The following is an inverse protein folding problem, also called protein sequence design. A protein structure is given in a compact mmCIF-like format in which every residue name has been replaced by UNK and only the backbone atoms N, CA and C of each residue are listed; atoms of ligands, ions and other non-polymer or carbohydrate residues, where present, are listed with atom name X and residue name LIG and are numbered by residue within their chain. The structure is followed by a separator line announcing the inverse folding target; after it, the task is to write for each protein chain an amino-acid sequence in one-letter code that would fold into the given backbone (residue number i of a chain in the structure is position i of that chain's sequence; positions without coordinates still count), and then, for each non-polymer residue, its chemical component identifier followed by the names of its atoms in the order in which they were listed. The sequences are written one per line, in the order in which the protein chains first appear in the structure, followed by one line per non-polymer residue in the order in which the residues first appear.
data_IF_536831493840
#
_entry.id   IF_536831493840
#
_cell.length_a   1.000
_cell.length_b   1.000
_cell.length_c   1.000
_cell.angle_alpha   90.00
_cell.angle_beta   90.00
_cell.angle_gamma   90.00
#
_symmetry.space_group_name_H-M   'P 1'
#
loop_
_entity.id
_entity.type
_entity.pdbx_description
1 polymer ?
#
# COMPACT_ATOMS: atom_id res chain seq x y z
N UNK A 1 -12.31 15.49 -10.26
CA UNK A 1 -10.60 15.21 -10.31
C UNK A 1 -10.46 13.70 -10.56
N UNK A 2 -10.55 13.91 -11.57
CA UNK A 2 -10.01 11.80 -12.23
C UNK A 2 -8.53 11.77 -12.55
N UNK A 3 -8.57 10.59 -11.75
CA UNK A 3 -6.69 10.10 -11.80
C UNK A 3 -6.43 9.01 -12.76
N UNK A 4 -5.39 9.19 -13.19
CA UNK A 4 -5.16 8.07 -14.37
C UNK A 4 -5.42 6.73 -13.71
N UNK A 5 -5.49 5.76 -14.71
CA UNK A 5 -5.35 4.45 -14.96
C UNK A 5 -4.46 4.37 -15.51
N UNK A 6 -3.95 3.21 -15.33
CA UNK A 6 -2.89 2.39 -16.19
C UNK A 6 -3.00 0.59 -16.60
N UNK A 7 -2.11 0.68 -17.45
CA UNK A 7 -2.73 -1.05 -17.72
C UNK A 7 -2.50 -1.90 -16.40
N UNK A 8 -3.16 -3.19 -16.35
CA UNK A 8 -3.19 -4.27 -15.76
C UNK A 8 -1.56 -4.73 -15.44
N UNK A 9 -1.02 -5.27 -14.37
CA UNK A 9 0.32 -5.20 -14.23
C UNK A 9 0.33 -6.05 -13.23
N UNK A 10 1.04 -7.42 -12.50
CA UNK A 10 1.63 -8.30 -11.39
C UNK A 10 1.75 -7.62 -10.85
N UNK A 11 1.78 -7.70 -9.47
CA UNK A 11 1.79 -6.44 -8.19
C UNK A 11 2.91 -7.84 -7.02
N UNK A 12 2.53 -8.68 -7.19
CA UNK A 12 3.17 -10.26 -6.21
C UNK A 12 3.99 -11.01 -7.38
N UNK A 13 4.60 -11.85 -6.82
CA UNK A 13 5.09 -13.16 -7.17
C UNK A 13 6.23 -13.07 -8.57
N UNK A 14 6.66 -13.78 -9.34
CA UNK A 14 7.89 -14.40 -9.61
C UNK A 14 8.01 -12.96 -10.92
N UNK A 15 6.70 -12.77 -11.32
CA UNK A 15 6.78 -11.47 -12.58
C UNK A 15 6.23 -9.77 -12.03
N UNK A 16 6.35 -9.80 -11.00
CA UNK A 16 5.95 -8.72 -9.76
C UNK A 16 6.68 -7.67 -10.71
N UNK A 17 6.22 -6.55 -10.80
CA UNK A 17 6.23 -5.34 -12.25
C UNK A 17 7.77 -4.61 -11.06
N UNK A 18 8.70 -4.08 -11.73
CA UNK A 18 9.66 -3.78 -10.87
C UNK A 18 9.63 -2.36 -9.83
N UNK A 19 8.71 -1.60 -10.03
CA UNK A 19 7.86 -0.58 -9.36
C UNK A 19 7.28 -1.25 -8.30
N UNK A 20 7.04 -1.86 -8.31
CA UNK A 20 5.97 -3.07 -6.59
C UNK A 20 7.17 -3.07 -5.77
N UNK A 21 8.14 -4.15 -6.88
CA UNK A 21 9.42 -4.40 -6.17
C UNK A 21 9.54 -3.19 -5.38
N UNK A 22 10.07 -2.32 -5.90
CA UNK A 22 10.65 -0.93 -5.09
C UNK A 22 9.91 -0.01 -4.24
N UNK A 23 8.83 -0.57 -4.67
CA UNK A 23 7.40 0.19 -3.75
C UNK A 23 7.60 -0.57 -2.45
N UNK A 24 7.50 -2.13 -2.55
CA UNK A 24 7.76 -2.69 -1.35
C UNK A 24 8.92 -2.84 -0.32
N UNK A 25 9.86 -3.11 -1.16
CA UNK A 25 11.36 -3.05 -0.18
C UNK A 25 11.66 -1.13 0.42
N UNK A 26 11.12 -0.35 -0.38
CA UNK A 26 11.74 0.79 0.37
C UNK A 26 10.52 0.94 1.65
N UNK A 27 9.16 0.72 1.63
CA UNK A 27 8.71 0.43 2.85
C UNK A 27 8.13 -1.24 2.58
N UNK A 28 8.84 -2.16 3.47
CA UNK A 28 8.45 -3.44 4.17
C UNK A 28 7.16 -3.22 5.33
N UNK A 29 7.02 -2.47 5.72
CA UNK A 29 6.19 -2.38 6.78
C UNK A 29 5.04 -1.51 6.20
N UNK A 30 3.70 -1.95 7.17
CA UNK A 30 2.52 -0.90 6.80
C UNK A 30 1.68 -0.54 7.66
N UNK A 31 1.26 0.03 7.50
CA UNK A 31 0.36 0.41 8.95
C UNK A 31 -0.46 -0.11 8.79
N UNK A 32 -1.19 -0.46 9.95
CA UNK A 32 -2.91 -1.71 9.89
C UNK A 32 -2.77 -2.73 8.96
N UNK A 33 -3.76 -3.82 9.11
CA UNK A 33 -4.29 -4.61 8.02
C UNK A 33 -4.00 -5.86 9.02
N UNK A 34 -3.63 -6.09 10.37
CA UNK A 34 -3.64 -7.17 11.08
C UNK A 34 -5.13 -8.03 11.18
N UNK A 35 -6.01 -7.05 11.71
CA UNK A 35 -7.31 -7.96 12.08
C UNK A 35 -7.84 -7.94 10.42
N UNK A 36 -7.29 -6.98 9.06
CA UNK A 36 -7.62 -7.15 8.02
C UNK A 36 -7.22 -8.71 7.37
N UNK A 37 -5.98 -8.97 7.75
CA UNK A 37 -5.37 -10.28 7.46
C UNK A 37 -6.11 -11.27 7.93
N UNK A 38 -6.47 -11.29 9.14
CA UNK A 38 -7.19 -12.49 10.08
C UNK A 38 -8.39 -12.61 9.24
N UNK A 39 -9.16 -11.67 8.70
CA UNK A 39 -10.90 -11.50 8.74
C UNK A 39 -10.52 -11.82 6.90
N UNK A 40 -9.33 -12.09 6.47
CA UNK A 40 -9.59 -12.56 4.82
C UNK A 40 -9.60 -14.10 4.85
N UNK A 41 -8.60 -14.37 5.88
CA UNK A 41 -8.59 -15.76 6.29
C UNK A 41 -9.80 -16.49 6.52
N UNK A 42 -10.86 -15.99 7.12
CA UNK A 42 -11.86 -16.27 7.88
C UNK A 42 -12.75 -16.43 6.78
N UNK A 43 -12.64 -15.91 5.50
CA UNK A 43 -13.41 -15.92 4.25
C UNK A 43 -12.88 -16.99 3.33
N UNK A 44 -11.81 -17.63 3.69
CA UNK A 44 -11.42 -18.78 2.84
C UNK A 44 -9.97 -18.10 1.99
N UNK A 45 -9.75 -16.96 2.19
CA UNK A 45 -8.45 -15.87 1.39
C UNK A 45 -6.99 -15.84 2.06
N UNK A 46 -6.01 -16.60 1.49
CA UNK A 46 -4.86 -16.34 1.73
C UNK A 46 -4.01 -15.01 1.28
N UNK A 47 -4.20 -13.87 2.44
CA UNK A 47 -3.49 -12.65 2.13
C UNK A 47 -1.67 -12.99 2.45
N UNK A 48 -0.80 -12.07 1.12
CA UNK A 48 0.00 -12.07 1.50
C UNK A 48 0.71 -11.32 2.72
N UNK A 49 1.78 -11.99 2.67
CA UNK A 49 2.75 -12.15 3.74
C UNK A 49 3.81 -10.74 3.28
N UNK A 50 4.20 -9.88 5.07
CA UNK A 50 5.07 -9.01 4.73
C UNK A 50 6.40 -9.44 3.63
N UNK A 51 6.48 -9.05 2.93
CA UNK A 51 6.58 -7.33 2.49
C UNK A 51 5.87 -7.15 1.41
N UNK A 52 4.76 -8.12 0.86
CA UNK A 52 4.55 -8.47 -0.37
C UNK A 52 2.94 -7.38 -0.02
N UNK A 53 1.97 -7.30 -1.50
CA UNK A 53 1.18 -6.58 -1.66
C UNK A 53 0.32 -7.16 -0.53
N UNK A 54 0.08 -6.84 0.45
CA UNK A 54 -1.91 -7.61 1.41
C UNK A 54 -3.15 -8.15 0.46
N UNK A 55 -3.21 -7.14 -0.86
CA UNK A 55 -4.43 -6.99 -1.00
C UNK A 55 -4.99 -5.70 -1.55
N UNK A 56 -5.79 -6.01 -2.30
CA UNK A 56 -6.48 -4.99 -3.28
C UNK A 56 -6.52 -3.93 -2.47
N UNK A 57 -6.24 -2.43 -2.65
CA UNK A 57 -6.43 -1.12 -2.25
C UNK A 57 -5.56 -1.01 -1.51
N UNK A 58 -4.34 -1.66 -1.34
CA UNK A 58 -2.96 -0.67 -0.38
C UNK A 58 -2.56 0.28 -1.08
N UNK A 59 -2.10 1.03 0.03
CA UNK A 59 -1.48 2.76 -0.57
C UNK A 59 -0.40 2.72 -0.35
N UNK A 60 0.40 3.29 -1.35
CA UNK A 60 1.80 3.78 -0.95
C UNK A 60 2.05 5.33 -0.94
N UNK A 61 2.60 6.17 -0.03
CA UNK A 61 2.92 7.56 -0.07
C UNK A 61 4.08 7.80 -0.78
N UNK A 62 3.98 8.34 -1.57
CA UNK A 62 5.14 8.84 -2.42
C UNK A 62 5.68 10.43 -1.96
N UNK A 63 6.53 11.08 -1.26
CA UNK A 63 6.87 12.12 -1.39
C UNK A 63 6.88 13.13 -2.71
N UNK A 64 6.97 14.57 -3.00
CA UNK A 64 8.01 14.91 -3.84
C UNK A 64 9.24 14.94 -3.96
N UNK A 65 10.27 14.34 -3.85
CA UNK A 65 11.26 14.12 -4.12
C UNK A 65 11.57 12.21 -4.57
N UNK A 66 10.07 11.90 -4.73
CA UNK A 66 10.39 10.43 -5.57
C UNK A 66 10.68 9.76 -4.18
N UNK A 67 10.39 9.83 -3.06
CA UNK A 67 10.70 8.77 -2.18
C UNK A 67 9.12 8.14 -0.88
N UNK A 68 9.12 6.88 -0.96
CA UNK A 68 8.42 5.90 -0.76
C UNK A 68 8.33 6.32 0.84
N UNK A 69 7.85 7.30 1.68
CA UNK A 69 7.66 7.52 3.13
C UNK A 69 6.25 6.93 3.71
N UNK A 70 5.54 6.28 3.44
CA UNK A 70 4.51 5.65 4.54
C UNK A 70 4.06 4.35 3.65
N UNK A 71 2.95 3.49 3.99
CA UNK A 71 2.46 2.34 3.54
C UNK A 71 1.00 2.16 4.13
N UNK A 72 0.24 2.21 3.57
CA UNK A 72 -1.14 1.76 4.32
C UNK A 72 -1.78 0.43 3.64
N UNK A 73 -2.18 -0.46 4.92
CA UNK A 73 -3.20 -1.38 4.64
C UNK A 73 -4.48 -0.99 3.94
N UNK A 74 -5.06 -2.57 2.66
CA UNK A 74 -6.41 -2.20 2.19
C UNK A 74 -7.50 -1.13 3.10
N UNK A 75 -7.46 -2.04 4.40
CA UNK A 75 -8.60 -1.56 5.28
C UNK A 75 -8.47 -0.29 6.13
N UNK A 76 -7.38 0.56 5.58
CA UNK A 76 -7.25 2.18 5.75
C UNK A 76 -7.97 2.76 4.78
N UNK A 77 -9.17 3.63 5.02
CA UNK A 77 -9.95 4.24 4.02
C UNK A 77 -9.00 5.58 3.84
N UNK A 78 -9.89 6.00 2.66
CA UNK A 78 -8.65 7.52 1.95
C UNK A 78 -8.78 8.57 2.48
N UNK A 79 -9.89 8.71 3.52
CA UNK A 79 -10.00 9.52 4.35
C UNK A 79 -9.70 9.73 5.96
N UNK A 80 -8.92 8.20 6.39
CA UNK A 80 -8.33 8.46 7.46
C UNK A 80 -7.59 9.14 8.11
N UNK A 81 -7.61 9.83 9.51
CA UNK A 81 -6.71 10.82 9.44
C UNK A 81 -5.14 10.12 9.43
N UNK A 82 -4.62 8.51 9.94
CA UNK A 82 -3.40 8.70 9.92
C UNK A 82 -2.86 8.80 8.13
N UNK A 83 -3.53 8.55 7.38
CA UNK A 83 -3.18 8.70 5.57
C UNK A 83 -3.52 10.30 5.64
N UNK A 84 -4.16 10.85 6.08
CA UNK A 84 -4.44 12.71 5.99
C UNK A 84 -3.19 13.32 6.57
N UNK A 85 -3.27 12.77 7.67
CA UNK A 85 -1.96 13.68 8.23
C UNK A 85 -0.38 13.36 7.94
N UNK A 86 0.00 11.61 7.70
CA UNK A 86 0.65 12.07 7.03
C UNK A 86 1.16 12.43 5.61
N UNK A 87 -0.26 12.82 4.62
CA UNK A 87 0.29 13.89 3.45
C UNK A 87 0.44 15.37 3.87
N UNK A 88 0.10 15.97 5.00
CA UNK A 88 -0.37 17.23 5.32
C UNK A 88 1.62 17.69 6.31
N UNK A 89 1.90 16.41 6.58
CA UNK A 89 2.97 16.36 7.55
C UNK A 89 4.59 16.61 6.17
N UNK A 90 3.96 15.66 5.02
CA UNK A 90 5.30 15.72 3.55
C UNK A 90 5.08 17.22 2.66
N UNK A 91 3.29 17.82 2.89
CA UNK A 91 3.65 18.87 1.86
C UNK A 91 3.99 20.36 2.80
N UNK A 92 4.14 19.80 4.10
CA UNK A 92 4.94 21.21 4.88
C UNK A 92 6.39 21.32 5.09
N UNK A 93 6.98 20.39 4.24
CA UNK A 93 8.31 20.33 3.69
C UNK A 93 8.25 20.66 2.35
#
# INVERSE_FOLDING_TARGET
MDLPLFSKISVVGEDQHPLYHYLTQAQPQRTGGEDFAERLKSFGNTPNELPEVLWNFEKFLVNKQGEVVARFAPNIPADDARLRDTINAELAK
#
